data_IF_914935686878
#
_entry.id   IF_914935686878
#
_cell.length_a   1.000
_cell.length_b   1.000
_cell.length_c   1.000
_cell.angle_alpha   90.00
_cell.angle_beta   90.00
_cell.angle_gamma   90.00
#
_symmetry.space_group_name_H-M   'P 1'
#
loop_
_entity.id
_entity.type
_entity.pdbx_description
1 polymer ?
#
# COMPACT_ATOMS: atom_id res chain seq x y z
N UNK A 1 0.34 -12.23 9.38
CA UNK A 1 0.09 -12.95 7.48
C UNK A 1 1.47 -11.62 7.80
N UNK A 2 2.60 -11.29 7.46
CA UNK A 2 3.68 -10.59 7.11
C UNK A 2 3.47 -10.32 5.55
N UNK A 3 2.36 -8.55 5.76
CA UNK A 3 2.50 -7.90 4.51
C UNK A 3 4.13 -7.35 4.09
N UNK A 4 4.48 -7.45 2.99
CA UNK A 4 5.49 -6.67 2.15
C UNK A 4 5.08 -6.07 0.74
N UNK A 5 6.15 -5.46 0.05
CA UNK A 5 6.05 -5.08 -1.82
C UNK A 5 5.20 -6.34 -2.53
N UNK A 6 5.53 -7.12 -2.37
CA UNK A 6 4.40 -8.20 -3.04
C UNK A 6 2.55 -7.98 -2.81
N UNK A 7 2.79 -7.85 -1.51
CA UNK A 7 1.04 -7.70 -1.24
C UNK A 7 0.68 -6.24 -1.84
N UNK A 8 1.27 -4.87 -1.83
CA UNK A 8 0.76 -4.21 -2.59
C UNK A 8 0.83 -4.34 -4.43
N UNK A 9 1.44 -5.14 -4.61
CA UNK A 9 1.21 -6.09 -6.44
C UNK A 9 0.17 -6.52 -6.78
N UNK A 10 -0.12 -7.43 -5.51
CA UNK A 10 -1.31 -8.07 -5.38
C UNK A 10 -2.73 -7.22 -5.13
N UNK A 11 -2.71 -5.76 -4.29
CA UNK A 11 -3.29 -5.25 -4.04
C UNK A 11 -3.84 -4.34 -5.45
N UNK A 12 -2.64 -3.66 -5.86
CA UNK A 12 -2.79 -3.20 -7.42
C UNK A 12 -3.21 -4.74 -8.63
N UNK A 13 -2.92 -5.36 -8.84
CA UNK A 13 -3.60 -6.01 -9.86
C UNK A 13 -5.33 -6.29 -9.27
N UNK A 14 -5.38 -6.43 -8.16
CA UNK A 14 -6.89 -6.68 -7.78
C UNK A 14 -7.37 -5.59 -8.35
N UNK A 15 -7.10 -4.35 -7.89
CA UNK A 15 -7.55 -3.01 -8.28
C UNK A 15 -7.68 -3.06 -9.80
N UNK A 16 -6.41 -3.10 -10.59
CA UNK A 16 -6.76 -3.16 -11.69
C UNK A 16 -7.63 -3.85 -12.44
N UNK A 17 -7.54 -5.19 -11.83
CA UNK A 17 -8.94 -6.37 -12.84
C UNK A 17 -10.00 -5.64 -12.82
N UNK A 18 -10.45 -5.15 -10.85
CA UNK A 18 -11.82 -4.64 -11.06
C UNK A 18 -12.17 -3.45 -11.79
N UNK A 19 -11.27 -3.01 -12.28
CA UNK A 19 -11.24 -1.67 -12.91
C UNK A 19 -11.78 -2.03 -14.49
N UNK A 20 -10.98 -2.73 -14.63
CA UNK A 20 -10.82 -3.22 -16.31
C UNK A 20 -12.24 -4.08 -16.11
N UNK A 21 -12.85 -5.10 -15.28
CA UNK A 21 -13.79 -5.66 -15.48
C UNK A 21 -15.52 -4.75 -15.42
N UNK A 22 -14.78 -3.58 -14.76
CA UNK A 22 -16.20 -2.98 -14.93
C UNK A 22 -15.71 -1.37 -16.10
N UNK A 23 -15.42 -1.88 -16.95
CA UNK A 23 -14.76 -1.15 -18.18
C UNK A 23 -14.74 0.51 -17.59
N UNK A 24 -14.21 0.81 -16.44
CA UNK A 24 -13.70 2.03 -15.79
C UNK A 24 -12.12 2.61 -16.23
N UNK A 25 -11.13 1.60 -17.06
CA UNK A 25 -10.31 1.55 -17.75
C UNK A 25 -9.81 0.83 -19.14
N UNK A 26 -9.33 1.26 -19.69
CA UNK A 26 -8.56 0.46 -21.21
C UNK A 26 -7.03 0.44 -21.15
N UNK A 27 -6.62 -0.65 -21.11
CA UNK A 27 -4.99 -0.74 -21.73
C UNK A 27 -4.94 -1.76 -22.25
N UNK A 28 -3.38 -1.99 -22.66
CA UNK A 28 -2.91 -2.85 -24.05
C UNK A 28 -2.71 -3.80 -22.90
N UNK A 29 -2.90 -5.40 -22.77
CA UNK A 29 -2.35 -6.79 -22.29
C UNK A 29 -0.84 -6.29 -21.98
N UNK A 30 0.14 -6.08 -22.82
CA UNK A 30 1.13 -6.19 -22.67
C UNK A 30 1.88 -5.27 -21.59
N UNK A 31 1.24 -4.04 -21.26
CA UNK A 31 1.54 -3.28 -20.26
C UNK A 31 1.20 -3.53 -19.25
N UNK A 32 0.30 -4.60 -18.96
CA UNK A 32 -0.09 -5.05 -17.74
C UNK A 32 0.44 -5.23 -16.85
N UNK A 33 1.66 -5.87 -16.38
CA UNK A 33 2.62 -5.99 -15.79
C UNK A 33 3.81 -4.62 -15.22
N UNK A 34 3.45 -3.92 -16.13
CA UNK A 34 4.32 -2.54 -15.86
C UNK A 34 3.45 -1.62 -14.90
N UNK A 35 2.07 -1.74 -15.10
CA UNK A 35 0.72 -1.16 -14.33
C UNK A 35 0.47 -1.25 -13.55
N UNK A 36 0.97 -2.88 -12.73
CA UNK A 36 0.27 -3.49 -11.87
C UNK A 36 1.59 -3.11 -10.48
N UNK A 37 3.21 -2.87 -11.23
CA UNK A 37 4.39 -2.25 -10.01
C UNK A 37 4.04 -1.16 -10.42
N UNK A 38 3.90 -0.10 -11.30
CA UNK A 38 3.57 1.30 -11.17
C UNK A 38 2.42 1.46 -10.28
N UNK A 39 0.76 1.17 -10.24
CA UNK A 39 0.36 1.12 -9.33
C UNK A 39 0.40 0.26 -8.04
N UNK A 40 1.28 -0.35 -7.70
CA UNK A 40 1.91 -1.26 -6.64
C UNK A 40 2.93 0.28 -5.70
N UNK A 41 3.47 0.67 -6.76
CA UNK A 41 5.00 2.04 -5.83
C UNK A 41 4.17 2.86 -5.60
N UNK A 42 2.83 3.30 -6.13
CA UNK A 42 2.17 4.54 -5.93
C UNK A 42 1.31 4.20 -4.63
N UNK A 43 0.93 2.81 -4.60
CA UNK A 43 0.32 2.49 -3.06
C UNK A 43 1.33 2.19 -2.25
N UNK A 44 2.33 1.99 -2.12
CA UNK A 44 3.55 2.33 -1.01
C UNK A 44 3.67 3.44 -0.85
N UNK A 45 2.85 4.66 -1.40
CA UNK A 45 3.13 5.97 -0.61
C UNK A 45 2.13 5.89 0.26
N UNK A 46 1.05 5.35 0.16
CA UNK A 46 -0.19 5.21 0.82
C UNK A 46 -1.00 4.19 2.10
N UNK A 47 0.30 3.31 1.84
CA UNK A 47 0.22 2.24 2.66
C UNK A 47 1.82 1.49 3.04
N UNK A 48 1.83 0.97 4.30
CA UNK A 48 2.79 0.90 5.25
C UNK A 48 2.54 -0.84 4.84
N UNK A 49 3.65 -1.72 4.91
CA UNK A 49 3.88 -3.15 5.05
C UNK A 49 4.21 -2.97 6.46
N UNK A 50 4.39 -4.40 6.89
CA UNK A 50 5.12 -4.79 8.08
C UNK A 50 6.09 -5.05 8.53
N UNK A 51 7.41 -5.17 6.29
CA UNK A 51 8.23 -5.08 6.48
C UNK A 51 8.74 -3.50 6.00
N UNK A 52 8.38 -2.67 6.06
CA UNK A 52 8.38 -1.17 6.09
C UNK A 52 8.21 -0.92 7.97
N UNK A 53 7.10 -1.08 8.54
CA UNK A 53 7.16 -1.25 9.74
C UNK A 53 8.29 -1.74 10.51
N UNK A 54 8.66 -2.57 10.40
CA UNK A 54 10.20 -3.56 10.68
C UNK A 54 11.39 -2.66 10.38
N UNK A 55 11.75 -2.14 9.14
CA UNK A 55 12.78 -1.20 8.64
C UNK A 55 12.59 -0.14 9.55
N UNK A 56 11.32 0.82 9.56
CA UNK A 56 11.36 1.95 10.47
C UNK A 56 11.99 1.54 11.80
N UNK A 57 11.39 0.24 12.67
CA UNK A 57 11.41 0.14 13.86
C UNK A 57 12.78 0.05 14.21
N UNK A 58 13.79 -0.68 12.84
CA UNK A 58 15.36 -0.47 13.57
C UNK A 58 15.77 0.74 13.57
N UNK A 59 15.56 1.12 12.34
CA UNK A 59 15.94 3.13 11.93
C UNK A 59 15.73 3.38 13.45
N UNK A 60 14.39 3.71 14.27
CA UNK A 60 14.34 4.12 15.14
C UNK A 60 14.95 3.80 16.63
N UNK A 61 15.28 2.58 16.90
CA UNK A 61 15.91 2.06 17.71
C UNK A 61 17.42 2.91 17.71
N UNK A 62 18.26 2.22 16.08
CA UNK A 62 19.35 2.61 15.64
C UNK A 62 19.55 3.92 16.25
N UNK A 63 18.55 5.09 16.12
CA UNK A 63 18.77 6.63 16.16
C UNK A 63 18.98 6.65 17.63
N UNK A 64 17.96 6.35 18.05
CA UNK A 64 17.71 6.43 20.19
C UNK A 64 19.44 5.54 20.66
N UNK A 65 19.60 4.34 20.58
CA UNK A 65 20.79 3.95 21.07
C UNK A 65 21.80 4.51 20.91
N UNK A 66 22.24 4.35 19.60
CA UNK A 66 23.51 5.05 18.70
C UNK A 66 24.21 3.85 18.29
N UNK A 67 25.45 3.78 17.33
CA UNK A 67 25.93 2.71 16.57
C UNK A 67 26.57 1.94 17.62
N UNK A 68 26.75 2.24 18.17
CA UNK A 68 27.55 1.55 19.28
C UNK A 68 27.25 0.65 20.65
N UNK A 69 26.31 0.88 20.98
CA UNK A 69 25.26 0.34 21.70
C UNK A 69 24.48 -0.88 21.24
N UNK A 70 24.02 -0.90 19.53
CA UNK A 70 22.80 -2.06 19.01
C UNK A 70 23.57 -3.25 19.68
N UNK A 71 22.11 -4.54 20.57
CA UNK A 71 22.30 -5.34 20.42
C UNK A 71 22.97 -6.17 19.40
N UNK A 72 23.35 -7.64 18.98
CA UNK A 72 23.72 -8.01 17.64
C UNK A 72 22.10 -8.80 17.20
N UNK A 73 20.89 -8.87 18.05
CA UNK A 73 19.60 -8.75 16.69
C UNK A 73 18.61 -7.83 17.94
N UNK A 74 18.61 -6.46 17.29
CA UNK A 74 18.00 -5.54 17.32
C UNK A 74 16.37 -6.03 17.45
N UNK A 75 16.04 -6.80 16.85
CA UNK A 75 14.73 -7.48 16.36
C UNK A 75 13.77 -8.09 17.48
N UNK A 76 14.78 -8.64 18.39
CA UNK A 76 14.12 -9.54 19.93
C UNK A 76 13.85 -8.53 20.89
N UNK A 77 14.44 -6.84 20.83
CA UNK A 77 14.96 -5.90 22.27
C UNK A 77 13.70 -5.76 22.38
N UNK A 78 12.84 -5.52 23.83
CA UNK A 78 11.50 -4.62 24.23
C UNK A 78 11.80 -3.50 23.62
N UNK A 79 12.47 -2.88 23.05
CA UNK A 79 12.90 -1.32 22.67
C UNK A 79 12.33 -1.81 20.87
N UNK A 80 12.41 -2.57 20.64
CA UNK A 80 12.38 -2.68 19.03
C UNK A 80 10.83 -2.95 18.81
N UNK A 81 10.25 -3.92 19.96
CA UNK A 81 8.86 -4.13 19.89
C UNK A 81 8.22 -2.79 20.70
N UNK A 82 8.81 -1.74 21.09
CA UNK A 82 7.92 -0.87 21.82
C UNK A 82 7.62 0.15 20.21
N UNK A 83 8.89 0.58 19.17
CA UNK A 83 9.08 1.47 18.59
C UNK A 83 7.79 1.05 17.30
N UNK A 84 7.93 -0.45 16.93
CA UNK A 84 7.08 -1.18 16.39
C UNK A 84 5.38 -0.42 16.72
N UNK A 85 4.94 -0.91 18.02
CA UNK A 85 4.06 -0.49 18.38
C UNK A 85 3.48 0.86 18.10
N UNK A 86 4.58 2.31 18.35
CA UNK A 86 4.18 3.16 17.81
C UNK A 86 3.99 4.08 16.86
N UNK A 87 4.80 3.18 15.42
CA UNK A 87 4.97 3.41 14.44
C UNK A 87 3.36 2.48 13.98
N UNK A 88 2.56 1.76 14.64
CA UNK A 88 1.43 0.83 13.73
C UNK A 88 1.00 2.36 14.77
N UNK A 89 0.77 2.60 15.82
CA UNK A 89 -0.44 3.33 16.29
C UNK A 89 -0.33 4.77 15.60
N UNK A 90 0.87 5.38 14.98
CA UNK A 90 0.87 6.67 14.61
C UNK A 90 -0.17 6.62 12.99
N UNK A 91 -0.81 4.93 12.30
CA UNK A 91 -1.56 4.54 11.48
C UNK A 91 -2.90 4.88 11.91
N UNK A 92 -3.45 4.63 13.38
CA UNK A 92 -4.26 4.86 13.71
C UNK A 92 -4.64 3.17 13.88
N UNK A 93 -4.04 2.45 13.87
CA UNK A 93 -4.36 1.03 13.83
C UNK A 93 -5.33 0.77 12.54
N UNK A 94 -5.85 1.56 11.88
CA UNK A 94 -6.53 0.90 10.52
C UNK A 94 -5.64 0.19 9.53
N UNK A 95 -5.99 -0.83 9.25
CA UNK A 95 -5.15 -1.41 8.29
C UNK A 95 -6.46 -2.48 7.35
N UNK A 96 -6.34 -2.49 5.93
CA UNK A 96 -6.85 -3.51 4.85
C UNK A 96 -6.18 -4.60 4.71
N UNK A 97 -6.19 -5.64 4.64
CA UNK A 97 -5.60 -7.20 4.55
C UNK A 97 -4.11 -6.90 5.34
N UNK A 98 -3.78 -6.09 6.36
CA UNK A 98 -2.58 -6.58 7.04
C UNK A 98 -1.56 -5.26 6.12
N UNK A 99 -2.17 -4.30 5.28
CA UNK A 99 -1.59 -3.43 5.13
C UNK A 99 -2.10 -2.11 5.91
N UNK A 100 -1.27 -1.39 6.35
CA UNK A 100 -1.44 -0.29 7.09
C UNK A 100 -1.30 1.14 6.72
N UNK A 101 -2.95 2.02 7.10
CA UNK A 101 -3.11 3.02 6.09
C UNK A 101 -2.43 3.98 6.50
N UNK A 102 -1.27 4.74 5.73
CA UNK A 102 -0.69 6.18 6.09
C UNK A 102 -1.81 7.11 6.18
N UNK A 103 -2.38 7.38 5.18
CA UNK A 103 -3.72 7.95 5.04
C UNK A 103 -5.01 7.70 5.05
N UNK A 104 -6.09 8.69 4.79
CA UNK A 104 -7.53 7.97 4.53
C UNK A 104 -7.94 7.32 3.54
N UNK A 105 -8.76 5.87 3.84
CA UNK A 105 -8.82 5.51 2.38
C UNK A 105 -9.33 6.34 1.44
N UNK A 106 -9.70 7.38 1.82
CA UNK A 106 -10.87 8.02 0.75
C UNK A 106 -9.42 8.70 0.35
N UNK A 107 -8.41 9.57 0.46
CA UNK A 107 -7.29 10.09 0.01
C UNK A 107 -6.50 9.21 -0.61
N UNK A 108 -6.20 7.71 0.07
CA UNK A 108 -6.00 6.72 -1.02
C UNK A 108 -6.69 6.86 -3.06
N UNK A 109 -8.18 6.65 -2.40
CA UNK A 109 -8.63 6.59 -3.77
C UNK A 109 -8.68 7.85 -4.37
N UNK A 110 -8.07 9.07 -4.05
CA UNK A 110 -8.50 10.22 -4.94
C UNK A 110 -6.73 10.14 -5.55
N UNK A 111 -5.52 9.80 -4.51
CA UNK A 111 -4.29 9.42 -5.26
C UNK A 111 -4.48 8.50 -6.14
N UNK A 112 -4.90 7.37 -6.22
CA UNK A 112 -5.39 6.45 -7.17
C UNK A 112 -6.16 6.71 -8.46
N UNK A 113 -7.04 7.41 -8.14
CA UNK A 113 -8.10 8.02 -9.28
C UNK A 113 -6.85 8.85 -10.22
N UNK A 114 -6.39 10.08 -9.18
CA UNK A 114 -5.32 10.76 -10.28
C UNK A 114 -3.82 9.96 -10.67
N UNK A 115 -3.47 8.68 -10.28
CA UNK A 115 -2.63 8.17 -11.00
C UNK A 115 -3.23 7.04 -12.12
N UNK A 116 -4.95 6.76 -12.40
CA UNK A 116 -5.39 6.22 -13.39
C UNK A 116 -5.75 7.11 -14.69
N UNK A 117 -5.65 8.52 -14.16
CA UNK A 117 -6.06 9.60 -15.16
C UNK A 117 -4.79 9.72 -15.76
N UNK A 118 -3.78 9.71 -14.39
CA UNK A 118 -2.67 10.54 -15.71
C UNK A 118 -1.23 9.12 -15.74
N UNK A 119 -1.96 8.42 -15.99
CA UNK A 119 -0.62 7.10 -15.87
C UNK A 119 -0.60 6.59 -17.41
N UNK A 120 0.39 7.07 -18.08
CA UNK A 120 1.05 6.99 -19.68
C UNK A 120 0.32 5.32 -20.09
N UNK A 121 0.32 4.22 -18.91
CA UNK A 121 0.31 2.95 -19.24
C UNK A 121 -1.06 2.84 -19.35
N UNK A 122 -1.84 3.59 -19.28
CA UNK A 122 -3.53 3.11 -19.39
C UNK A 122 -3.58 4.12 -20.40
N UNK A 123 -4.52 3.57 -21.25
CA UNK A 123 -4.79 4.15 -22.91
C UNK A 123 -6.36 5.09 -22.76
N UNK A 124 -7.27 4.54 -21.71
CA UNK A 124 -8.45 5.56 -21.63
C UNK A 124 -9.20 5.44 -20.52
N UNK A 125 -9.81 6.35 -19.76
CA UNK A 125 -10.53 6.30 -18.59
C UNK A 125 -11.84 6.15 -18.53
N UNK A 126 -12.90 5.97 -18.01
CA UNK A 126 -14.28 5.96 -18.13
C UNK A 126 -14.77 6.14 -16.83
N UNK A 127 -15.33 7.41 -16.87
CA UNK A 127 -15.85 7.51 -15.40
C UNK A 127 -15.85 8.86 -14.64
N UNK A 128 -16.42 9.66 -13.98
CA UNK A 128 -16.43 11.04 -13.19
C UNK A 128 -15.32 10.79 -12.60
N UNK A 129 -14.57 11.14 -11.89
CA UNK A 129 -13.96 11.66 -10.78
C UNK A 129 -14.64 11.11 -9.14
N UNK A 130 -15.61 11.63 -9.03
CA UNK A 130 -16.32 10.88 -7.69
C UNK A 130 -16.83 9.73 -8.01
N UNK A 131 -17.18 9.02 -9.23
CA UNK A 131 -17.57 7.73 -9.58
C UNK A 131 -16.50 6.45 -9.39
N UNK A 132 -15.11 7.10 -9.69
CA UNK A 132 -13.56 6.42 -9.59
C UNK A 132 -13.04 6.51 -8.23
N UNK A 133 -13.44 7.07 -7.65
CA UNK A 133 -13.15 7.63 -6.04
C UNK A 133 -13.98 6.54 -5.29
N UNK A 134 -15.68 6.37 -5.44
CA UNK A 134 -15.95 5.77 -4.81
C UNK A 134 -15.90 4.15 -5.38
N UNK A 135 -15.79 3.71 -6.31
CA UNK A 135 -15.13 2.86 -6.40
C UNK A 135 -13.98 1.76 -5.96
N UNK A 136 -13.16 3.11 -5.84
CA UNK A 136 -11.64 2.76 -5.60
C UNK A 136 -11.67 2.24 -3.86
N UNK A 137 -12.42 3.40 -3.26
CA UNK A 137 -12.74 3.24 -2.15
C UNK A 137 -13.44 1.82 -1.38
N UNK A 138 -14.56 1.35 -2.51
CA UNK A 138 -15.19 0.13 -2.44
C UNK A 138 -14.33 -1.25 -2.16
N UNK A 139 -13.47 -0.90 -3.55
CA UNK A 139 -12.66 -2.05 -3.97
C UNK A 139 -12.10 -2.23 -2.86
N UNK A 140 -10.48 -1.20 -2.58
CA UNK A 140 -9.47 -0.83 -1.53
C UNK A 140 -10.17 -2.10 -0.25
N UNK A 141 -11.37 -1.55 0.17
CA UNK A 141 -11.40 -1.73 1.58
C UNK A 141 -12.46 -3.68 1.86
N UNK A 142 -12.51 -4.43 0.37
CA UNK A 142 -12.92 -5.61 -0.07
C UNK A 142 -11.61 -6.36 -0.30
N UNK A 143 -10.47 -5.57 -0.26
CA UNK A 143 -9.26 -6.41 -0.79
C UNK A 143 -8.66 -7.21 0.66
N UNK A 144 -8.31 -8.61 0.14
CA UNK A 144 -7.78 -9.33 1.22
C UNK A 144 -6.91 -10.26 0.67
N UNK A 145 -5.53 -10.38 0.82
CA UNK A 145 -4.70 -11.46 0.09
C UNK A 145 -4.84 -12.83 0.42
N UNK A 146 -5.50 -13.13 1.69
CA UNK A 146 -6.18 -14.78 1.60
C UNK A 146 -7.02 -15.37 0.32
N UNK A 147 -7.54 -14.14 -0.19
CA UNK A 147 -8.60 -14.70 -1.07
C UNK A 147 -8.54 -14.40 -2.67
N UNK A 148 -7.22 -13.75 -2.88
CA UNK A 148 -6.93 -13.51 -3.97
C UNK A 148 -5.52 -14.08 -4.76
#
# INVERSE_FOLDING_TARGET
MKTDFDTLRALASYTINNLKEKKLIEFHVTRREELIEAMATEYGVSFATDEDVREQAIEEVEEKMGVDNLPEDVTESEMFNHARKEIIKSFNGENIGGLYLVESLHQIAVRMKDFVLNCDLIDDVFGADEDLIAFLVAKIRMFSPKKN
#
